data_IF_712917938113
#
_entry.id   IF_712917938113
#
_cell.length_a   1.000
_cell.length_b   1.000
_cell.length_c   1.000
_cell.angle_alpha   90.00
_cell.angle_beta   90.00
_cell.angle_gamma   90.00
#
_symmetry.space_group_name_H-M   'P 1'
#
loop_
_entity.id
_entity.type
_entity.pdbx_description
1 polymer ?
#
# COMPACT_ATOMS: atom_id res chain seq x y z
N UNK A 1 -14.42 -7.49 -0.93
CA UNK A 1 -13.98 -8.41 -0.01
C UNK A 1 -12.49 -8.00 0.24
N UNK A 2 -12.68 -7.37 1.56
CA UNK A 2 -11.37 -6.15 2.01
C UNK A 2 -10.40 -7.40 2.45
N UNK A 3 -9.02 -7.43 2.25
CA UNK A 3 -7.99 -8.73 2.59
C UNK A 3 -7.27 -7.52 3.69
N UNK A 4 -7.84 -7.54 4.77
CA UNK A 4 -6.73 -6.87 6.12
C UNK A 4 -5.10 -7.91 6.70
N UNK A 5 -4.55 -7.60 6.67
CA UNK A 5 -3.41 -8.30 7.42
C UNK A 5 -3.10 -9.05 8.71
N UNK A 6 -4.41 -9.33 8.89
CA UNK A 6 -5.12 -9.98 9.84
C UNK A 6 -5.26 -12.09 9.05
N UNK A 7 -4.07 -12.07 8.50
CA UNK A 7 -3.93 -13.49 8.27
C UNK A 7 -3.98 -14.26 9.94
N UNK A 8 -5.40 -15.01 10.16
CA UNK A 8 -5.64 -15.34 11.30
C UNK A 8 -4.66 -16.33 11.34
N UNK A 9 -3.55 -16.20 12.35
CA UNK A 9 -2.58 -17.32 12.51
C UNK A 9 -3.63 -17.97 13.18
N UNK A 10 -3.48 -19.64 12.75
CA UNK A 10 -4.09 -20.62 13.67
C UNK A 10 -2.74 -20.99 14.53
N UNK A 11 -3.41 -20.27 15.95
CA UNK A 11 -1.87 -21.09 17.01
C UNK A 11 -1.16 -22.53 17.25
N UNK A 12 -2.18 -23.30 16.81
CA UNK A 12 -2.22 -24.70 16.57
C UNK A 12 -1.21 -25.29 15.22
N UNK A 13 -1.71 -23.97 13.86
CA UNK A 13 -1.11 -24.52 12.58
C UNK A 13 0.49 -24.45 12.98
N UNK A 14 1.95 -24.88 11.54
CA UNK A 14 2.62 -24.95 11.58
C UNK A 14 3.02 -23.78 11.04
N UNK A 15 4.39 -22.58 11.54
CA UNK A 15 4.31 -21.26 10.83
C UNK A 15 4.08 -21.47 9.42
N UNK A 16 3.67 -20.34 8.87
CA UNK A 16 4.29 -20.04 7.71
C UNK A 16 5.74 -19.61 7.55
N UNK A 17 6.27 -20.26 5.62
CA UNK A 17 7.43 -20.49 5.79
C UNK A 17 7.71 -18.87 5.30
N UNK A 18 8.67 -17.99 5.87
CA UNK A 18 8.99 -17.04 5.44
C UNK A 18 8.91 -16.30 4.30
N UNK A 19 9.65 -17.73 3.37
CA UNK A 19 9.21 -17.29 1.59
C UNK A 19 8.23 -18.24 0.92
N UNK A 20 7.35 -18.87 1.44
CA UNK A 20 6.13 -19.82 1.00
C UNK A 20 5.47 -19.26 -0.25
N UNK A 21 5.75 -17.97 -0.31
CA UNK A 21 4.45 -16.97 -1.16
C UNK A 21 5.68 -16.94 -2.24
N UNK A 22 6.87 -16.87 -2.07
CA UNK A 22 7.78 -16.65 -3.28
C UNK A 22 7.95 -17.62 -4.58
N UNK A 23 7.57 -18.51 -4.34
CA UNK A 23 7.34 -19.18 -5.56
C UNK A 23 6.24 -19.54 -5.91
N UNK A 24 5.18 -19.03 -5.80
CA UNK A 24 3.77 -18.66 -6.38
C UNK A 24 4.23 -17.02 -7.72
N UNK A 25 4.68 -15.73 -6.70
CA UNK A 25 5.33 -14.75 -7.24
C UNK A 25 5.93 -14.61 -8.24
N UNK A 26 6.86 -15.83 -8.11
CA UNK A 26 7.88 -16.26 -9.38
C UNK A 26 6.71 -17.09 -10.65
N UNK A 27 6.39 -18.02 -10.29
CA UNK A 27 5.54 -18.15 -11.27
C UNK A 27 4.66 -17.19 -12.14
N UNK A 28 4.06 -16.48 -11.37
CA UNK A 28 3.13 -15.84 -12.45
C UNK A 28 4.39 -14.33 -12.77
N UNK A 29 5.07 -14.02 -12.52
CA UNK A 29 6.48 -13.25 -13.00
C UNK A 29 6.05 -11.89 -11.88
N UNK A 30 5.45 -12.09 -11.06
CA UNK A 30 5.25 -10.39 -10.69
C UNK A 30 6.39 -10.32 -8.95
N UNK A 31 6.60 -9.41 -8.80
CA UNK A 31 7.11 -9.04 -7.32
C UNK A 31 6.33 -8.67 -6.13
N UNK A 32 6.05 -9.12 -5.24
CA UNK A 32 5.26 -8.46 -3.84
C UNK A 32 5.20 -7.14 -3.81
N UNK A 33 6.42 -6.64 -3.66
CA UNK A 33 7.05 -5.08 -3.82
C UNK A 33 5.72 -4.32 -4.26
N UNK A 34 5.82 -4.77 -5.74
CA UNK A 34 5.23 -4.20 -6.82
C UNK A 34 3.77 -3.61 -6.63
N UNK A 35 3.50 -5.20 -6.71
CA UNK A 35 1.37 -5.54 -5.78
C UNK A 35 1.27 -4.75 -4.83
N UNK A 36 2.09 -4.66 -3.91
CA UNK A 36 1.86 -3.63 -2.76
C UNK A 36 1.86 -2.21 -3.17
N UNK A 37 3.22 -1.87 -3.48
CA UNK A 37 3.21 -0.05 -4.63
C UNK A 37 1.59 -0.02 -5.50
N UNK A 38 1.22 -0.83 -6.03
CA UNK A 38 -0.01 -0.56 -6.91
C UNK A 38 -0.66 -0.63 -6.31
N UNK A 39 -0.97 -1.60 -5.36
CA UNK A 39 -2.69 -1.38 -4.16
C UNK A 39 -2.40 0.12 -3.22
N UNK A 40 -1.48 0.63 -2.92
CA UNK A 40 -1.12 1.97 -2.29
C UNK A 40 -1.64 2.96 -3.14
N UNK A 41 -0.92 2.75 -4.10
CA UNK A 41 -1.58 3.64 -5.22
C UNK A 41 -2.67 3.96 -5.70
N UNK A 42 -3.51 3.15 -5.79
CA UNK A 42 -4.86 2.80 -6.24
C UNK A 42 -6.00 3.76 -5.08
N UNK A 43 -5.24 3.31 -3.86
CA UNK A 43 -5.88 3.24 -2.46
C UNK A 43 -5.86 4.93 -2.52
N UNK A 44 -4.51 5.23 -2.64
CA UNK A 44 -4.55 6.88 -2.76
C UNK A 44 -4.85 7.45 -2.97
N UNK A 45 -5.56 7.45 -4.91
CA UNK A 45 -6.22 7.70 -5.58
C UNK A 45 -7.29 7.89 -5.47
N UNK A 46 -8.02 6.76 -4.80
CA UNK A 46 -9.56 6.74 -4.23
C UNK A 46 -9.68 7.51 -3.14
N UNK A 47 -9.03 7.70 -1.86
CA UNK A 47 -9.59 8.21 -0.51
C UNK A 47 -8.37 9.70 -0.56
N UNK A 48 -7.11 9.94 -1.12
CA UNK A 48 -6.67 10.95 -0.82
C UNK A 48 -6.36 11.67 0.62
N UNK A 49 -6.56 10.20 1.63
CA UNK A 49 -6.27 10.78 3.02
C UNK A 49 -4.98 9.53 3.29
N UNK A 50 -3.89 10.70 3.65
CA UNK A 50 -2.68 9.70 3.96
C UNK A 50 -3.15 9.22 5.86
N UNK A 51 -3.87 9.17 6.66
CA UNK A 51 -4.38 8.34 8.00
C UNK A 51 -4.58 7.48 7.52
N UNK A 52 -5.63 7.39 6.54
CA UNK A 52 -6.10 6.23 6.32
C UNK A 52 -5.36 5.02 5.64
N UNK A 53 -4.24 5.75 4.54
CA UNK A 53 -3.18 4.92 4.06
C UNK A 53 -2.39 4.74 5.04
N UNK A 54 -1.96 5.24 6.34
CA UNK A 54 -1.43 4.27 7.20
C UNK A 54 -1.78 3.86 7.87
N UNK A 55 -3.49 3.57 8.50
CA UNK A 55 -3.47 2.12 9.13
C UNK A 55 -3.83 1.34 7.99
N UNK A 56 -4.28 1.38 7.14
CA UNK A 56 -4.37 -0.12 5.77
C UNK A 56 -3.52 -0.60 5.57
N UNK A 57 -1.91 0.09 5.53
CA UNK A 57 -0.44 -0.51 5.18
C UNK A 57 0.70 -0.63 6.34
N UNK A 58 -0.25 0.28 7.31
CA UNK A 58 1.07 0.24 8.40
C UNK A 58 2.74 0.61 7.66
N UNK A 59 2.05 2.07 7.24
CA UNK A 59 3.48 2.97 6.74
C UNK A 59 3.44 4.06 7.21
N UNK A 60 4.83 4.61 7.32
CA UNK A 60 4.79 6.17 8.19
C UNK A 60 5.14 7.50 7.77
N UNK A 61 3.95 8.26 8.19
CA UNK A 61 3.45 9.84 7.92
C UNK A 61 3.92 10.25 6.65
N UNK A 62 5.51 10.47 6.31
CA UNK A 62 6.05 10.99 5.36
C UNK A 62 5.88 10.38 4.39
N UNK A 63 5.58 8.65 4.17
CA UNK A 63 5.25 7.71 3.18
C UNK A 63 4.12 8.28 2.76
N UNK A 64 2.92 8.13 3.32
CA UNK A 64 1.63 8.43 3.47
C UNK A 64 1.39 9.86 2.39
N UNK A 65 1.97 10.80 2.84
CA UNK A 65 2.05 12.31 2.43
C UNK A 65 2.27 11.79 1.06
N UNK A 66 3.47 11.28 0.48
CA UNK A 66 4.11 10.99 -0.64
C UNK A 66 3.04 10.59 -1.90
N UNK A 67 2.85 9.08 -1.15
CA UNK A 67 1.95 8.32 -2.13
C UNK A 67 0.29 9.37 -2.60
N UNK A 68 0.01 10.43 -1.28
CA UNK A 68 -1.67 11.15 -1.72
C UNK A 68 -0.73 12.32 -2.61
N UNK A 69 0.51 12.98 -2.34
CA UNK A 69 0.96 13.68 -3.20
C UNK A 69 1.00 13.36 -4.86
N UNK A 70 1.73 12.42 -5.02
CA UNK A 70 1.51 11.44 -6.40
C UNK A 70 0.41 10.78 -6.54
N UNK A 71 -0.70 10.72 -6.26
CA UNK A 71 -2.15 10.48 -6.50
C UNK A 71 -2.96 11.53 -6.68
N UNK A 72 -1.97 12.77 -6.06
CA UNK A 72 -3.27 14.16 -6.43
C UNK A 72 -2.33 15.77 -6.41
N UNK A 73 -1.83 15.53 -7.42
CA UNK A 73 -0.57 16.84 -7.29
C UNK A 73 -0.96 18.30 -7.67
N UNK A 74 -2.65 18.23 -8.26
CA UNK A 74 -3.39 19.41 -8.33
C UNK A 74 -3.44 19.78 -7.30
N UNK A 75 -3.33 19.20 -5.86
CA UNK A 75 -3.72 19.48 -4.64
C UNK A 75 -2.86 20.30 -3.76
N UNK A 76 -1.60 20.26 -4.24
CA UNK A 76 -0.04 20.55 -3.75
C UNK A 76 0.82 21.66 -4.76
N UNK A 77 0.17 21.58 -6.06
CA UNK A 77 1.08 22.39 -7.02
C UNK A 77 -0.23 23.72 -6.89
N UNK A 78 0.48 25.22 -6.36
CA UNK A 78 0.72 26.31 -6.23
C UNK A 78 0.09 26.78 -7.29
N UNK A 79 -0.87 27.19 -8.23
CA UNK A 79 -0.86 27.94 -8.98
C UNK A 79 0.15 29.40 -9.18
N UNK A 80 0.97 29.40 -10.35
CA UNK A 80 1.57 30.64 -9.85
C UNK A 80 1.11 31.87 -10.31
N UNK A 81 -0.38 31.80 -10.56
CA UNK A 81 -0.92 33.37 -11.04
C UNK A 81 -1.89 33.92 -9.84
N UNK A 82 -1.36 33.18 -8.78
CA UNK A 82 -2.03 33.43 -6.74
C UNK A 82 -0.55 33.91 -6.09
N UNK A 83 -0.58 35.13 -6.87
CA UNK A 83 0.52 36.22 -5.95
C UNK A 83 0.02 37.65 -6.23
#
# INVERSE_FOLDING_TARGET
>A
MFVTQVTALDPGGPPVAKYGLQPIFRHVGLQPQKLRIDRIFDEAHETADPVHLMRVFGMAPDTAMKYVKAAHPHRFIKDPTQA
#
